data_IF_254028939941
#
_entry.id   IF_254028939941
#
_cell.length_a   1.000
_cell.length_b   1.000
_cell.length_c   1.000
_cell.angle_alpha   90.00
_cell.angle_beta   90.00
_cell.angle_gamma   90.00
#
_symmetry.space_group_name_H-M   'P 1'
#
loop_
_entity.id
_entity.type
_entity.pdbx_description
1 polymer ?
#
# COMPACT_ATOMS: atom_id res chain seq x y z
N UNK A 1 -5.05 14.97 -15.93
CA UNK A 1 -4.18 14.20 -15.16
C UNK A 1 -4.09 15.31 -13.74
N UNK A 2 -3.18 16.08 -14.06
CA UNK A 2 -2.57 16.91 -12.99
C UNK A 2 -3.85 17.87 -12.05
N UNK A 3 -4.81 18.48 -13.09
CA UNK A 3 -5.85 19.43 -12.97
C UNK A 3 -6.87 18.64 -11.82
N UNK A 4 -7.07 16.91 -12.09
CA UNK A 4 -7.87 16.49 -11.25
C UNK A 4 -7.50 16.30 -10.00
N UNK A 5 -6.13 15.92 -9.63
CA UNK A 5 -5.37 15.88 -8.69
C UNK A 5 -5.06 17.19 -7.89
N UNK A 6 -4.95 18.65 -8.90
CA UNK A 6 -5.13 19.77 -7.95
C UNK A 6 -6.68 20.07 -7.29
N UNK A 7 -7.72 19.58 -8.01
CA UNK A 7 -9.10 19.96 -7.59
C UNK A 7 -9.29 19.53 -6.27
N UNK A 8 -8.64 17.47 -6.56
CA UNK A 8 -8.94 16.69 -5.55
C UNK A 8 -8.50 17.56 -3.96
N UNK A 9 -6.88 17.83 -4.34
CA UNK A 9 -5.82 18.43 -3.33
C UNK A 9 -6.75 19.98 -2.92
N UNK A 10 -7.37 20.62 -3.79
CA UNK A 10 -8.08 21.96 -3.23
C UNK A 10 -9.42 21.13 -2.25
N UNK A 11 -9.87 20.49 -2.83
CA UNK A 11 -11.31 19.93 -2.13
C UNK A 11 -11.37 19.25 -0.38
N UNK A 12 -9.80 18.27 -0.78
CA UNK A 12 -9.02 18.08 0.69
C UNK A 12 -8.75 19.09 1.87
N UNK A 13 -8.14 20.16 0.79
CA UNK A 13 -7.81 21.26 1.93
C UNK A 13 -9.12 21.88 2.67
N UNK A 14 -9.99 21.91 2.07
CA UNK A 14 -11.53 22.77 2.24
C UNK A 14 -12.17 21.93 3.14
N UNK A 15 -12.30 20.31 3.35
CA UNK A 15 -12.52 19.50 3.85
C UNK A 15 -11.47 19.54 5.23
N UNK A 16 -10.16 19.46 5.01
CA UNK A 16 -9.48 19.80 6.79
C UNK A 16 -9.39 21.03 7.21
N UNK A 17 -9.73 21.99 6.62
CA UNK A 17 -10.18 23.16 7.24
C UNK A 17 -11.05 23.24 7.92
N UNK A 18 -12.57 22.63 7.56
CA UNK A 18 -13.70 21.84 8.40
C UNK A 18 -13.79 21.10 9.21
N UNK A 19 -13.01 20.36 9.13
CA UNK A 19 -12.59 19.55 10.25
C UNK A 19 -12.25 20.25 11.60
N UNK A 20 -10.82 20.65 11.45
CA UNK A 20 -9.85 21.27 11.95
C UNK A 20 -11.10 22.14 13.12
N UNK A 21 -11.73 23.28 12.11
CA UNK A 21 -12.53 24.21 13.11
C UNK A 21 -14.17 23.62 13.96
N UNK A 22 -14.00 21.94 13.50
CA UNK A 22 -14.75 21.46 14.17
C UNK A 22 -14.36 20.59 14.95
N UNK A 23 -13.28 20.39 15.36
CA UNK A 23 -12.15 19.69 16.18
C UNK A 23 -11.87 20.89 17.16
N UNK A 24 -11.34 21.97 16.95
CA UNK A 24 -11.04 23.12 17.96
C UNK A 24 -11.92 23.03 18.63
N UNK A 25 -13.13 22.70 18.56
CA UNK A 25 -14.26 22.97 19.67
C UNK A 25 -14.49 22.22 20.31
N UNK A 26 -13.56 20.58 20.25
CA UNK A 26 -13.95 19.77 20.75
C UNK A 26 -12.03 19.19 21.75
N UNK A 27 -11.17 19.84 21.16
CA UNK A 27 -9.70 19.71 21.99
C UNK A 27 -9.31 20.82 22.67
N UNK A 28 -9.85 22.23 23.24
CA UNK A 28 -9.80 22.80 24.27
C UNK A 28 -9.95 22.05 25.62
N UNK A 29 -10.05 20.78 25.44
CA UNK A 29 -9.95 19.88 26.63
C UNK A 29 -8.97 19.36 27.58
N UNK A 30 -8.20 18.78 26.08
CA UNK A 30 -7.30 18.33 25.90
C UNK A 30 -5.53 18.89 25.60
N UNK A 31 -4.92 18.96 26.88
CA UNK A 31 -3.46 19.73 26.44
C UNK A 31 -2.81 19.00 25.63
N UNK A 32 -2.51 18.77 24.71
CA UNK A 32 -1.65 18.36 23.59
C UNK A 32 -0.10 18.62 23.77
N UNK A 33 0.46 17.61 24.23
CA UNK A 33 2.01 17.42 24.85
C UNK A 33 2.80 17.89 23.77
N UNK A 34 3.59 18.39 23.92
CA UNK A 34 4.78 19.55 22.94
C UNK A 34 5.24 18.44 22.55
N UNK A 35 5.68 17.89 20.98
CA UNK A 35 6.54 17.06 20.75
C UNK A 35 8.12 17.30 20.91
N UNK A 36 8.37 16.16 21.99
CA UNK A 36 10.23 16.02 21.82
C UNK A 36 10.82 15.70 21.49
N UNK A 37 12.35 15.48 21.55
CA UNK A 37 12.92 14.16 20.94
C UNK A 37 13.03 13.13 21.03
N UNK A 38 12.52 13.12 22.72
CA UNK A 38 13.10 12.05 22.81
C UNK A 38 11.42 10.76 22.61
N UNK A 39 10.60 11.51 22.35
CA UNK A 39 9.39 10.19 21.47
C UNK A 39 10.08 10.10 20.15
N UNK A 40 10.97 10.08 19.30
CA UNK A 40 11.65 9.61 18.12
C UNK A 40 12.49 8.65 18.92
N UNK A 41 13.06 8.65 19.95
CA UNK A 41 14.08 7.97 20.35
C UNK A 41 13.16 6.26 21.09
N UNK A 42 12.00 6.63 21.40
CA UNK A 42 11.04 5.78 22.03
C UNK A 42 10.07 4.39 20.61
N UNK A 43 10.05 6.11 19.68
CA UNK A 43 9.30 4.93 18.49
C UNK A 43 10.49 4.32 18.11
N UNK A 44 11.98 4.69 17.91
CA UNK A 44 13.24 4.07 17.45
C UNK A 44 13.74 2.47 18.32
N UNK A 45 13.21 2.65 19.72
CA UNK A 45 13.44 1.56 20.23
C UNK A 45 12.17 0.16 20.15
N UNK A 46 11.18 0.60 19.96
CA UNK A 46 9.87 -0.16 19.37
C UNK A 46 10.06 -1.37 18.40
N UNK A 47 10.28 -2.40 18.62
CA UNK A 47 10.45 -3.85 18.04
C UNK A 47 9.17 -3.76 16.98
N UNK A 48 8.32 -3.21 17.04
CA UNK A 48 7.02 -3.28 16.44
C UNK A 48 7.29 -2.33 15.14
N UNK A 49 8.11 -1.08 15.26
CA UNK A 49 8.56 -0.52 14.40
C UNK A 49 9.16 -0.67 13.64
N UNK A 50 10.29 -1.50 13.69
CA UNK A 50 11.60 -2.37 12.81
C UNK A 50 10.69 -3.04 12.27
N UNK A 51 9.88 -4.10 12.66
CA UNK A 51 8.88 -5.02 12.39
C UNK A 51 8.40 -4.36 10.85
N UNK A 52 7.16 -3.57 11.36
CA UNK A 52 6.98 -2.90 10.09
C UNK A 52 7.51 -2.19 9.39
N UNK A 53 8.53 -1.25 9.72
CA UNK A 53 9.75 -0.70 8.50
C UNK A 53 10.30 -1.97 7.70
N UNK A 54 10.90 -2.91 8.20
CA UNK A 54 11.47 -4.38 7.61
C UNK A 54 10.72 -4.43 6.57
N UNK A 55 9.17 -5.16 6.83
CA UNK A 55 8.25 -5.19 6.09
C UNK A 55 7.99 -4.49 4.78
N UNK A 56 7.79 -3.29 5.04
CA UNK A 56 7.60 -1.99 3.92
C UNK A 56 8.96 -2.16 3.15
N UNK A 57 10.19 -2.17 3.66
CA UNK A 57 11.49 -2.43 2.42
C UNK A 57 11.21 -3.51 1.95
N UNK A 58 11.21 -4.97 2.48
CA UNK A 58 11.18 -6.00 1.67
C UNK A 58 9.92 -5.62 0.56
N UNK A 59 8.54 -5.41 0.96
CA UNK A 59 7.68 -5.25 -0.03
C UNK A 59 7.93 -4.36 -0.85
N UNK A 60 7.85 -3.03 -0.89
CA UNK A 60 8.80 -2.24 -1.94
C UNK A 60 9.80 -2.86 -2.89
N UNK A 61 11.02 -3.37 -2.07
CA UNK A 61 11.73 -3.57 -2.61
C UNK A 61 11.23 -5.00 -3.60
N UNK A 62 10.34 -5.51 -3.49
CA UNK A 62 10.15 -6.89 -4.35
C UNK A 62 9.17 -6.23 -5.64
N UNK A 63 8.31 -5.19 -5.26
CA UNK A 63 7.06 -4.97 -6.36
C UNK A 63 8.23 -3.59 -7.35
N UNK A 64 8.70 -2.92 -6.87
CA UNK A 64 9.04 -1.82 -7.70
C UNK A 64 9.89 -2.30 -9.08
N UNK A 65 10.95 -2.44 -8.38
CA UNK A 65 12.03 -3.35 -9.70
C UNK A 65 11.39 -4.08 -10.37
N UNK A 66 9.99 -5.09 -10.34
CA UNK A 66 9.44 -6.30 -10.94
C UNK A 66 8.32 -5.33 -12.24
N UNK A 67 7.91 -4.58 -11.22
CA UNK A 67 7.37 -2.88 -11.97
C UNK A 67 8.14 -2.39 -13.13
N UNK A 68 9.09 -1.91 -12.46
CA UNK A 68 9.92 -1.34 -13.66
C UNK A 68 10.17 -2.14 -15.09
N UNK A 69 10.51 -3.56 -15.02
CA UNK A 69 10.58 -4.52 -15.79
C UNK A 69 9.96 -4.82 -16.56
N UNK A 70 8.65 -5.03 -15.93
CA UNK A 70 7.26 -5.83 -16.47
C UNK A 70 7.16 -5.47 -17.63
N UNK A 71 7.18 -4.59 -18.34
CA UNK A 71 7.08 -4.40 -19.73
C UNK A 71 7.81 -5.06 -20.69
N UNK A 72 8.82 -4.81 -20.51
CA UNK A 72 10.04 -5.87 -21.20
C UNK A 72 9.65 -7.61 -20.89
N UNK A 73 9.18 -7.82 -19.65
CA UNK A 73 8.62 -9.52 -19.30
C UNK A 73 7.64 -9.70 -20.03
N UNK A 74 6.73 -8.66 -20.27
CA UNK A 74 5.79 -9.52 -21.16
C UNK A 74 5.95 -9.15 -22.62
N UNK A 75 6.95 -8.22 -23.40
CA UNK A 75 7.30 -8.44 -24.48
C UNK A 75 7.89 -9.73 -24.95
N UNK A 76 9.28 -10.13 -23.60
CA UNK A 76 10.41 -10.85 -24.20
C UNK A 76 9.75 -12.50 -23.41
N UNK A 77 9.11 -12.91 -22.40
CA UNK A 77 8.52 -13.75 -21.80
C UNK A 77 7.12 -14.23 -22.27
N UNK A 78 6.03 -13.70 -22.66
CA UNK A 78 4.88 -14.11 -23.06
C UNK A 78 4.35 -13.37 -24.45
N UNK A 79 5.47 -13.02 -25.41
CA UNK A 79 5.22 -12.46 -26.31
C UNK A 79 4.31 -11.90 -26.89
N UNK A 80 3.83 -10.45 -25.73
CA UNK A 80 2.75 -9.30 -26.18
C UNK A 80 3.62 -8.41 -26.86
N UNK A 81 2.77 -8.05 -28.34
CA UNK A 81 3.16 -7.07 -28.61
C UNK A 81 3.66 -5.79 -27.56
N UNK A 82 4.60 -4.86 -28.23
CA UNK A 82 5.48 -4.14 -27.95
C UNK A 82 3.89 -2.65 -27.41
N UNK A 83 3.44 -2.54 -28.56
CA UNK A 83 2.51 -1.46 -28.01
C UNK A 83 1.39 -1.67 -27.01
N UNK A 84 1.29 -3.12 -26.96
CA UNK A 84 0.38 -3.22 -25.96
C UNK A 84 0.95 -3.92 -24.42
N UNK A 85 2.21 -4.25 -24.61
CA UNK A 85 2.84 -4.91 -23.62
C UNK A 85 2.30 -3.91 -22.21
N UNK A 86 2.79 -2.77 -21.91
CA UNK A 86 2.37 -1.96 -21.34
C UNK A 86 0.83 -1.61 -20.37
N UNK A 87 0.07 -2.14 -21.10
CA UNK A 87 -1.50 -2.29 -20.50
C UNK A 87 -1.26 -3.12 -19.47
N UNK A 88 -0.50 -4.46 -19.91
CA UNK A 88 -0.59 -5.83 -18.71
C UNK A 88 -0.39 -5.06 -17.11
N UNK A 89 0.78 -4.55 -16.84
CA UNK A 89 1.45 -4.00 -15.46
C UNK A 89 0.86 -2.77 -15.27
N UNK A 90 -0.04 -2.05 -16.07
CA UNK A 90 -1.16 -0.97 -15.60
C UNK A 90 -2.04 -1.54 -15.04
N UNK A 91 -2.90 -2.87 -14.77
CA UNK A 91 -3.83 -2.96 -14.20
C UNK A 91 -3.37 -3.12 -12.64
N UNK A 92 -2.04 -3.15 -12.15
CA UNK A 92 -1.64 -3.19 -10.85
C UNK A 92 -2.13 -1.70 -10.29
N UNK A 93 -2.19 -0.41 -11.15
CA UNK A 93 -2.16 0.89 -9.95
C UNK A 93 -3.86 0.82 -10.38
N UNK A 94 -4.70 0.72 -11.58
CA UNK A 94 -5.46 0.49 -11.33
C UNK A 94 -6.75 -0.31 -10.59
N UNK A 95 -6.00 -1.52 -10.05
CA UNK A 95 -6.55 -2.24 -9.05
C UNK A 95 -6.44 -2.01 -8.00
N UNK A 96 -5.23 -0.86 -7.62
CA UNK A 96 -5.11 -0.64 -6.29
C UNK A 96 -6.27 0.48 -5.90
N UNK A 97 -6.74 1.07 -6.77
CA UNK A 97 -7.19 2.74 -6.77
C UNK A 97 -8.73 1.88 -6.08
N UNK A 98 -8.91 1.14 -7.26
CA UNK A 98 -10.52 0.52 -6.04
C UNK A 98 -10.49 -0.30 -5.06
N UNK A 99 -9.29 -1.53 -5.40
CA UNK A 99 -9.12 -2.66 -3.50
C UNK A 99 -8.98 -2.25 -2.58
N UNK A 100 -7.87 -0.70 -2.75
CA UNK A 100 -7.21 -0.18 -1.34
C UNK A 100 -8.58 0.16 -0.34
N UNK A 101 -9.57 0.80 -0.67
CA UNK A 101 -10.65 1.74 -0.16
C UNK A 101 -11.24 0.20 0.85
N UNK A 102 -11.36 -1.04 -0.21
CA UNK A 102 -12.23 -2.34 -0.05
C UNK A 102 -11.52 -2.81 1.21
N UNK A 103 -9.80 -3.44 0.88
CA UNK A 103 -9.29 -3.95 2.29
C UNK A 103 -9.08 -3.27 3.02
N UNK A 104 -9.12 -1.28 3.31
CA UNK A 104 -8.98 -0.49 4.47
C UNK A 104 -10.40 -0.83 5.03
N UNK A 105 -11.37 -0.99 4.79
CA UNK A 105 -12.74 -1.51 5.49
C UNK A 105 -12.66 -2.68 5.78
N UNK A 106 -11.94 -3.62 5.41
CA UNK A 106 -12.16 -5.15 5.95
C UNK A 106 -11.16 -5.00 6.80
N UNK A 107 -10.08 -4.29 6.85
CA UNK A 107 -9.20 -4.57 7.75
C UNK A 107 -9.58 -3.63 9.71
N UNK A 108 -10.62 -2.37 8.84
CA UNK A 108 -11.08 -1.77 10.18
C UNK A 108 -11.99 -2.47 10.63
N UNK A 109 -13.32 -3.00 9.95
CA UNK A 109 -13.97 -3.98 10.47
C UNK A 109 -13.54 -5.51 11.33
N UNK A 110 -12.27 -6.07 10.94
CA UNK A 110 -11.58 -7.52 11.43
C UNK A 110 -10.57 -7.19 11.90
N UNK A 111 -10.18 -5.80 12.32
CA UNK A 111 -8.75 -5.64 13.13
C UNK A 111 -7.54 -6.43 13.16
N UNK A 112 -7.70 -7.54 12.29
CA UNK A 112 -6.59 -8.74 12.12
C UNK A 112 -5.69 -8.28 11.04
N UNK A 113 -4.83 -7.06 11.10
CA UNK A 113 -3.84 -6.65 10.70
C UNK A 113 -2.51 -7.11 10.41
N UNK A 114 -2.25 -7.91 10.92
CA UNK A 114 -0.91 -8.56 10.83
C UNK A 114 -1.29 -10.57 10.09
N UNK A 115 -2.54 -10.02 10.43
CA UNK A 115 -3.36 -11.91 9.48
C UNK A 115 -3.60 -11.51 7.90
N UNK A 116 -3.99 -10.07 7.97
CA UNK A 116 -4.21 -9.43 6.00
C UNK A 116 -2.73 -9.04 5.27
N UNK A 117 -1.53 -9.18 6.10
CA UNK A 117 -0.27 -8.44 6.07
C UNK A 117 0.56 -9.59 5.62
N UNK A 118 0.45 -10.66 6.26
CA UNK A 118 0.88 -12.54 5.83
C UNK A 118 0.26 -13.01 4.73
N UNK A 119 -1.25 -12.74 4.45
CA UNK A 119 -1.58 -13.47 3.40
C UNK A 119 -1.26 -12.25 1.86
N UNK A 120 -1.13 -11.08 2.02
CA UNK A 120 -0.95 -10.07 0.85
C UNK A 120 1.13 -10.79 0.52
N UNK A 121 1.69 -11.05 1.99
CA UNK A 121 3.11 -11.27 1.48
C UNK A 121 3.13 -13.05 0.58
N UNK A 122 2.30 -13.36 1.25
CA UNK A 122 2.55 -14.99 0.59
C UNK A 122 1.54 -14.94 -0.61
N UNK A 123 1.18 -14.32 -1.07
CA UNK A 123 0.40 -13.99 -2.33
C UNK A 123 1.40 -13.43 -3.20
N UNK A 124 2.10 -12.05 -2.96
CA UNK A 124 3.42 -11.64 -3.56
C UNK A 124 4.70 -12.82 -3.78
N UNK A 125 5.00 -13.61 -2.68
CA UNK A 125 5.79 -14.56 -3.17
C UNK A 125 5.15 -15.88 -4.23
N UNK A 126 4.00 -16.06 -4.03
CA UNK A 126 3.53 -16.63 -4.92
C UNK A 126 3.14 -16.49 -6.60
N UNK A 127 3.07 -15.19 -6.45
CA UNK A 127 2.93 -14.27 -7.66
C UNK A 127 4.54 -14.46 -8.78
N UNK A 128 5.64 -13.88 -8.26
CA UNK A 128 7.03 -13.61 -8.12
C UNK A 128 7.42 -15.28 -8.48
N UNK A 129 7.17 -16.42 -8.22
CA UNK A 129 7.50 -17.37 -8.16
C UNK A 129 6.92 -18.07 -9.46
N UNK A 130 5.25 -17.30 -9.88
CA UNK A 130 4.66 -17.82 -10.98
C UNK A 130 5.34 -17.20 -12.15
N UNK A 131 6.38 -16.07 -12.41
CA UNK A 131 6.22 -15.22 -13.30
C UNK A 131 7.80 -15.68 -13.59
N UNK A 132 8.88 -16.80 -12.68
CA UNK A 132 10.25 -16.99 -12.45
C UNK A 132 10.10 -18.37 -13.28
N UNK A 133 9.04 -18.82 -13.42
CA UNK A 133 8.52 -20.65 -13.70
C UNK A 133 8.50 -19.77 -15.49
N UNK A 134 9.44 -20.97 -16.10
CA UNK A 134 9.05 -21.21 -17.64
C UNK A 134 8.09 -21.94 -18.36
N UNK A 135 6.96 -22.28 -17.30
CA UNK A 135 5.35 -22.44 -17.56
C UNK A 135 4.50 -21.51 -17.62
N UNK A 136 3.92 -21.93 -18.70
CA UNK A 136 2.74 -20.77 -19.50
C UNK A 136 2.96 -19.42 -19.65
N UNK A 137 3.59 -19.72 -21.10
CA UNK A 137 3.93 -18.49 -21.73
C UNK A 137 3.12 -17.47 -22.41
N UNK A 138 1.90 -17.59 -22.02
CA UNK A 138 0.63 -17.06 -22.68
C UNK A 138 0.31 -15.86 -21.74
N UNK A 139 -0.23 -14.59 -22.89
CA UNK A 139 -0.25 -13.27 -22.16
C UNK A 139 -1.53 -13.49 -21.23
N UNK A 140 -2.50 -14.46 -21.59
CA UNK A 140 -3.85 -14.42 -20.69
C UNK A 140 -3.20 -14.77 -19.22
N UNK A 141 -1.98 -15.79 -19.05
CA UNK A 141 -1.66 -16.33 -17.95
C UNK A 141 -0.72 -15.47 -17.18
N UNK A 142 -0.62 -14.11 -17.88
CA UNK A 142 0.58 -13.05 -17.19
C UNK A 142 -0.66 -11.97 -16.50
N UNK A 143 -1.42 -11.62 -17.41
CA UNK A 143 -2.66 -10.94 -16.80
C UNK A 143 -3.22 -11.42 -15.73
N UNK A 144 -3.34 -12.58 -15.51
CA UNK A 144 -4.34 -13.10 -14.47
C UNK A 144 -3.63 -13.02 -13.25
N UNK A 145 -1.96 -13.12 -13.37
CA UNK A 145 -1.31 -13.11 -12.28
C UNK A 145 -1.04 -12.05 -12.28
N UNK A 146 -1.08 -10.85 -12.92
CA UNK A 146 -0.78 -9.20 -12.64
C UNK A 146 -1.90 -8.71 -12.01
N UNK A 147 -3.67 -9.70 -11.97
CA UNK A 147 -4.26 -9.01 -10.81
C UNK A 147 -3.98 -9.31 -10.08
N UNK A 148 -3.64 -10.97 -9.75
CA UNK A 148 -3.34 -11.37 -8.48
C UNK A 148 -2.41 -10.55 -7.64
N UNK A 149 -1.54 -10.20 -8.24
CA UNK A 149 -0.43 -9.05 -7.99
C UNK A 149 -1.04 -7.97 -7.68
N UNK A 150 -1.75 -7.13 -8.07
CA UNK A 150 -2.71 -6.24 -7.89
C UNK A 150 -3.62 -6.00 -6.52
N UNK A 151 -4.29 -7.49 -6.16
CA UNK A 151 -4.72 -7.97 -4.86
C UNK A 151 -4.09 -8.05 -3.68
N UNK A 152 -2.67 -8.51 -4.39
CA UNK A 152 -1.67 -8.68 -2.91
C UNK A 152 -1.19 -7.35 -2.58
N UNK A 153 -0.86 -6.40 -3.55
CA UNK A 153 -0.66 -5.37 -3.40
C UNK A 153 -1.10 -4.58 -2.59
N UNK A 154 -2.51 -4.36 -2.72
CA UNK A 154 -3.35 -3.60 -2.13
C UNK A 154 -3.84 -4.15 -0.63
N UNK A 155 -3.64 -5.25 -0.52
CA UNK A 155 -3.78 -6.40 1.15
C UNK A 155 -2.62 -5.75 1.98
N UNK A 156 -1.73 -5.44 1.90
CA UNK A 156 -0.56 -4.83 2.62
C UNK A 156 -0.43 -3.38 3.23
N UNK A 157 -0.26 -2.96 1.78
CA UNK A 157 -0.47 -1.10 2.70
C UNK A 157 -1.93 -0.81 3.30
N UNK A 158 -3.27 -1.62 2.75
CA UNK A 158 -4.32 -0.87 3.50
C UNK A 158 -3.96 -1.63 5.16
N UNK A 159 -3.21 -2.30 5.01
CA UNK A 159 -3.07 -3.00 6.65
C UNK A 159 -1.90 -2.26 7.44
N UNK A 160 -1.02 -2.21 6.63
CA UNK A 160 0.34 -1.89 7.00
C UNK A 160 0.57 -0.55 7.43
N UNK A 161 -0.54 0.61 6.98
CA UNK A 161 -0.30 2.07 7.15
C UNK A 161 -1.16 2.38 8.53
N UNK A 162 -2.61 1.71 8.77
CA UNK A 162 -3.17 1.91 9.76
C UNK A 162 -2.73 1.42 10.89
N UNK A 163 -1.95 -0.01 10.91
CA UNK A 163 -1.17 -0.43 11.80
C UNK A 163 0.08 0.42 12.30
N UNK A 164 0.40 1.60 11.82
CA UNK A 164 1.70 2.25 12.44
C UNK A 164 1.71 3.14 13.66
N UNK A 165 0.22 4.05 13.24
CA UNK A 165 -0.65 4.77 14.57
C UNK A 165 -0.69 3.31 15.82
N UNK A 166 -1.11 2.59 15.83
CA UNK A 166 -1.61 1.54 16.83
C UNK A 166 -0.08 0.73 17.49
N UNK A 167 0.90 1.16 17.16
CA UNK A 167 2.52 0.59 17.54
C UNK A 167 2.41 1.26 19.13
N UNK A 168 2.43 3.07 18.88
CA UNK A 168 3.00 3.46 19.31
C UNK A 168 1.60 3.77 20.50
N UNK A 169 2.23 4.56 21.73
CA UNK A 169 1.45 4.80 22.90
C UNK A 169 0.54 5.95 22.43
N UNK A 170 -1.17 5.43 22.37
CA UNK A 170 -1.55 7.03 23.03
C UNK A 170 -1.16 8.55 23.78
N UNK A 171 -0.57 8.19 24.53
CA UNK A 171 0.42 9.61 25.16
C UNK A 171 1.18 10.05 23.90
N UNK A 172 1.23 9.85 22.69
CA UNK A 172 2.63 10.16 21.65
C UNK A 172 1.94 10.28 20.23
N UNK A 173 1.12 10.24 20.46
CA UNK A 173 -0.14 10.41 19.26
C UNK A 173 -0.48 12.07 19.40
#
# INVERSE_FOLDING_TARGET
MLCIGLIAFLVFCVMDRKLDASMDAIEQAEEEEPFRLKDILLIVTNKGFWLIALLCILFYSAVFPFLKYATDLMVNKYNVDPELAGNIPAILPFGTILLTPFFGNLYDRKGKGATIMIYGALMLIGVHLLFTLPILNQWWFATIVMIVLGIAFSLVPSAMWPSVPKIIPEKQL
#
